data_IF_458294462974
#
_entry.id   IF_458294462974
#
_cell.length_a   1.000
_cell.length_b   1.000
_cell.length_c   1.000
_cell.angle_alpha   90.00
_cell.angle_beta   90.00
_cell.angle_gamma   90.00
#
_symmetry.space_group_name_H-M   'P 1'
#
loop_
_entity.id
_entity.type
_entity.pdbx_description
1 polymer ?
#
# COMPACT_ATOMS: atom_id res chain seq x y z
N UNK A 1 -19.89 26.78 29.94
CA UNK A 1 -18.53 26.38 29.74
C UNK A 1 -17.79 25.42 30.15
N UNK A 2 -18.25 25.11 31.39
CA UNK A 2 -17.71 23.74 32.14
C UNK A 2 -18.11 22.72 31.15
N UNK A 3 -19.54 22.46 31.06
CA UNK A 3 -20.13 21.18 30.13
C UNK A 3 -19.38 20.43 28.72
N UNK A 4 -18.84 21.93 28.31
CA UNK A 4 -18.15 21.84 26.82
C UNK A 4 -16.79 21.20 27.01
N UNK A 5 -15.98 21.53 28.30
CA UNK A 5 -14.91 21.32 28.78
C UNK A 5 -14.61 19.43 28.91
N UNK A 6 -15.99 18.98 29.91
CA UNK A 6 -15.84 17.50 30.19
C UNK A 6 -16.79 16.56 29.33
N UNK A 7 -16.77 17.43 27.72
CA UNK A 7 -17.32 16.47 26.60
C UNK A 7 -15.65 16.58 25.61
N UNK A 8 -14.95 17.65 26.04
CA UNK A 8 -13.59 17.15 25.21
C UNK A 8 -12.56 16.53 25.50
N UNK A 9 -12.81 16.33 27.28
CA UNK A 9 -11.48 15.36 27.12
C UNK A 9 -12.63 13.78 27.68
N UNK A 10 -13.47 13.80 27.07
CA UNK A 10 -14.23 12.52 26.85
C UNK A 10 -13.65 12.15 25.50
N UNK A 11 -13.86 12.98 24.79
CA UNK A 11 -13.75 12.98 22.92
C UNK A 11 -12.23 12.68 22.99
N UNK A 12 -11.38 13.30 23.70
CA UNK A 12 -9.84 12.97 23.85
C UNK A 12 -9.35 11.74 24.40
N UNK A 13 -10.25 11.67 25.38
CA UNK A 13 -10.15 9.92 26.03
C UNK A 13 -10.46 8.53 25.58
N UNK A 14 -11.51 8.98 24.04
CA UNK A 14 -12.06 7.96 23.03
C UNK A 14 -10.95 7.79 22.26
N UNK A 15 -10.02 9.06 22.20
CA UNK A 15 -8.94 9.21 20.87
C UNK A 15 -7.83 8.39 21.64
N UNK A 16 -8.07 6.72 20.40
CA UNK A 16 -6.38 5.77 20.44
C UNK A 16 -5.50 6.07 19.89
N UNK A 17 -4.59 7.08 20.89
CA UNK A 17 -3.55 7.42 20.52
C UNK A 17 -2.48 6.82 20.05
N UNK A 18 -2.50 5.65 20.81
CA UNK A 18 -1.42 4.48 19.88
C UNK A 18 -2.33 3.75 18.34
N UNK A 19 -3.37 3.88 18.75
CA UNK A 19 -3.95 3.47 16.88
C UNK A 19 -3.10 4.22 15.87
N UNK A 20 -3.72 6.06 16.57
CA UNK A 20 -3.05 6.84 15.87
C UNK A 20 -2.03 7.02 15.34
N UNK A 21 -0.90 6.36 16.33
CA UNK A 21 0.74 6.42 15.98
C UNK A 21 0.89 5.57 15.57
N UNK A 22 -0.06 4.36 15.68
CA UNK A 22 0.60 3.16 14.34
C UNK A 22 0.39 3.01 13.13
N UNK A 23 -0.96 3.83 12.76
CA UNK A 23 -1.10 4.25 11.40
C UNK A 23 -0.63 5.37 10.59
N UNK A 24 0.28 6.39 11.56
CA UNK A 24 0.60 7.37 10.81
C UNK A 24 2.09 6.80 10.90
N UNK A 25 2.78 5.57 10.92
CA UNK A 25 3.77 4.98 11.35
C UNK A 25 3.59 3.97 9.92
N UNK A 26 2.37 2.79 9.88
CA UNK A 26 2.40 2.50 8.93
C UNK A 26 1.89 3.17 7.52
N UNK A 27 1.19 4.33 7.57
CA UNK A 27 1.03 5.10 6.45
C UNK A 27 2.70 5.75 6.06
N UNK A 28 3.90 5.95 6.90
CA UNK A 28 4.69 6.62 6.46
C UNK A 28 5.71 5.26 5.94
N UNK A 29 5.52 4.15 6.41
CA UNK A 29 6.22 3.11 5.81
C UNK A 29 5.93 1.97 4.50
N UNK A 30 4.09 2.97 4.50
CA UNK A 30 3.97 2.77 2.99
C UNK A 30 4.58 3.10 2.16
N UNK A 31 4.38 4.42 2.33
CA UNK A 31 5.10 5.38 1.37
C UNK A 31 6.10 5.39 0.95
N UNK A 32 7.11 4.87 1.72
CA UNK A 32 8.53 4.58 1.33
C UNK A 32 8.68 3.13 0.92
N UNK A 33 7.92 2.08 1.39
CA UNK A 33 7.46 0.90 0.39
C UNK A 33 7.07 0.94 -1.06
N UNK A 34 6.10 1.97 -0.90
CA UNK A 34 5.64 2.26 -2.67
C UNK A 34 7.04 2.76 -3.73
N UNK A 35 7.60 3.40 -2.59
CA UNK A 35 8.73 4.39 -3.54
C UNK A 35 9.80 3.70 -3.96
N UNK A 36 10.42 2.47 -2.99
CA UNK A 36 11.57 1.17 -3.73
C UNK A 36 10.68 0.34 -4.17
N UNK A 37 9.42 0.11 -4.46
CA UNK A 37 8.85 -0.90 -5.04
C UNK A 37 8.88 -0.51 -6.82
N UNK A 38 8.83 0.91 -6.70
CA UNK A 38 8.57 1.67 -8.05
C UNK A 38 9.99 1.50 -8.32
N UNK A 39 11.34 1.59 -7.73
CA UNK A 39 12.34 1.91 -8.09
C UNK A 39 13.02 0.68 -8.70
N UNK A 40 12.75 -0.66 -7.30
CA UNK A 40 13.44 -1.71 -7.68
C UNK A 40 13.15 -2.16 -9.20
N UNK A 41 11.42 -2.32 -9.41
CA UNK A 41 10.72 -2.67 -10.63
C UNK A 41 11.20 -2.05 -11.82
N UNK A 42 11.49 -0.49 -11.75
CA UNK A 42 12.52 0.09 -12.74
C UNK A 42 14.40 -0.24 -12.93
N UNK A 43 14.85 -0.43 -12.12
CA UNK A 43 15.88 -0.95 -12.06
C UNK A 43 15.89 -2.91 -13.14
N UNK A 44 14.67 -3.09 -12.14
CA UNK A 44 14.61 -4.82 -12.89
C UNK A 44 14.47 -4.77 -14.15
N UNK A 45 13.50 -3.62 -15.15
CA UNK A 45 13.27 -3.68 -16.29
C UNK A 45 14.62 -3.15 -16.70
N UNK A 46 15.42 -1.84 -16.41
CA UNK A 46 16.61 -1.71 -17.18
C UNK A 46 17.76 -3.02 -17.24
N UNK A 47 17.73 -3.62 -16.34
CA UNK A 47 19.00 -4.36 -16.29
C UNK A 47 18.50 -5.72 -17.13
N UNK A 48 16.89 -6.13 -17.54
CA UNK A 48 16.93 -7.04 -18.64
C UNK A 48 16.41 -6.60 -20.34
N UNK A 49 16.47 -5.13 -20.37
CA UNK A 49 16.55 -4.58 -21.80
C UNK A 49 17.82 -3.96 -21.71
N UNK A 50 18.13 -4.66 -22.94
CA UNK A 50 19.60 -3.69 -23.49
C UNK A 50 19.05 -2.36 -24.13
N UNK A 51 19.83 -1.12 -23.48
CA UNK A 51 19.36 0.02 -23.73
C UNK A 51 19.41 0.54 -25.36
N UNK A 52 19.88 -0.33 -26.50
CA UNK A 52 19.60 -0.52 -28.10
C UNK A 52 18.26 -0.96 -28.38
N UNK A 53 17.35 -1.44 -28.00
CA UNK A 53 15.92 -1.50 -27.65
C UNK A 53 15.11 -0.53 -27.32
N UNK A 54 14.42 0.20 -28.75
CA UNK A 54 13.41 1.24 -28.51
C UNK A 54 12.47 1.27 -27.61
N UNK A 55 11.10 2.13 -27.47
CA UNK A 55 9.98 2.16 -26.32
C UNK A 55 9.14 1.20 -26.73
N UNK A 56 9.22 0.02 -27.53
CA UNK A 56 8.90 -1.02 -27.28
C UNK A 56 9.13 -2.06 -26.68
N UNK A 57 10.42 -2.21 -26.26
CA UNK A 57 10.68 -2.90 -25.05
C UNK A 57 10.09 -2.77 -23.71
N UNK A 58 9.86 -1.02 -23.51
CA UNK A 58 9.94 -0.50 -22.46
C UNK A 58 7.52 -0.56 -22.00
N UNK A 59 6.99 -1.02 -22.95
CA UNK A 59 6.19 -1.62 -23.34
C UNK A 59 6.09 -2.38 -22.70
N UNK A 60 6.60 -3.73 -23.17
CA UNK A 60 6.16 -5.16 -23.11
C UNK A 60 6.74 -5.55 -21.19
N UNK A 61 8.03 -4.80 -21.01
CA UNK A 61 7.86 -4.67 -19.29
C UNK A 61 6.73 -4.20 -18.82
N UNK A 62 6.49 -3.00 -18.84
CA UNK A 62 5.25 -1.93 -18.54
C UNK A 62 4.07 -3.19 -18.11
N UNK A 63 3.56 -3.89 -19.65
CA UNK A 63 2.27 -4.98 -19.66
C UNK A 63 3.03 -6.12 -18.65
N UNK A 64 4.23 -6.86 -18.44
CA UNK A 64 4.94 -7.44 -17.54
C UNK A 64 4.48 -7.42 -16.49
N UNK A 65 5.10 -6.60 -16.10
CA UNK A 65 4.89 -5.60 -14.83
C UNK A 65 3.12 -5.70 -13.98
N UNK A 66 2.44 -5.25 -15.06
CA UNK A 66 0.80 -5.06 -14.64
C UNK A 66 0.30 -6.35 -14.95
N UNK A 67 0.39 -7.02 -15.43
CA UNK A 67 0.35 -8.56 -15.20
C UNK A 67 0.57 -9.30 -13.75
N UNK A 68 1.59 -9.33 -13.32
CA UNK A 68 2.62 -9.16 -12.16
C UNK A 68 1.42 -8.80 -10.67
N UNK A 69 1.11 -7.37 -11.41
CA UNK A 69 0.70 -6.46 -10.02
C UNK A 69 -1.15 -7.15 -9.77
N UNK A 70 -1.99 -7.58 -11.02
CA UNK A 70 -3.21 -7.55 -11.14
C UNK A 70 -2.99 -9.23 -10.65
N UNK A 71 -2.53 -10.43 -10.62
CA UNK A 71 -1.83 -12.03 -10.05
C UNK A 71 -1.39 -11.35 -8.72
N UNK A 72 -0.74 -10.75 -7.96
CA UNK A 72 -0.75 -10.09 -6.57
C UNK A 72 -2.13 -10.12 -5.75
N UNK A 73 -2.67 -8.80 -6.85
CA UNK A 73 -3.67 -8.12 -6.33
C UNK A 73 -4.87 -9.21 -6.17
N UNK A 74 -5.19 -9.85 -6.91
CA UNK A 74 -6.48 -11.16 -7.03
C UNK A 74 -6.06 -11.89 -6.10
N UNK A 75 -4.74 -12.54 -5.97
CA UNK A 75 -4.85 -13.83 -4.93
C UNK A 75 -4.78 -12.47 -3.19
N UNK A 76 -4.77 -11.62 -3.46
CA UNK A 76 -4.64 -10.56 -1.97
C UNK A 76 -6.02 -10.67 -1.87
N UNK A 77 -6.61 -10.30 -2.44
CA UNK A 77 -8.41 -9.96 -2.67
C UNK A 77 -8.83 -11.47 -2.04
N UNK A 78 -8.20 -12.50 -2.89
CA UNK A 78 -9.15 -13.63 -2.32
C UNK A 78 -8.65 -13.80 -0.99
N UNK A 79 -7.68 -13.64 -0.22
CA UNK A 79 -7.15 -13.82 1.03
C UNK A 79 -8.16 -13.28 2.14
N UNK A 80 -8.09 -12.02 1.75
CA UNK A 80 -8.99 -11.07 2.14
C UNK A 80 -10.67 -11.67 2.09
N UNK A 81 -11.12 -12.13 1.70
CA UNK A 81 -12.52 -12.07 1.30
C UNK A 81 -12.36 -13.79 2.49
N UNK A 82 -11.93 -14.61 2.26
CA UNK A 82 -12.07 -15.92 3.53
C UNK A 82 -12.33 -15.19 4.69
N UNK A 83 -11.35 -14.04 5.18
CA UNK A 83 -11.90 -14.17 6.65
C UNK A 83 -13.16 -13.32 7.12
N UNK A 84 -13.85 -12.61 5.56
CA UNK A 84 -15.07 -12.10 6.35
C UNK A 84 -16.19 -13.88 6.08
N UNK A 85 -16.32 -14.62 5.66
CA UNK A 85 -16.87 -16.11 5.76
C UNK A 85 -16.76 -17.16 7.06
N UNK A 86 -15.69 -17.02 7.59
CA UNK A 86 -15.46 -17.83 8.72
C UNK A 86 -16.19 -17.20 10.01
N UNK A 87 -16.65 -15.68 9.99
CA UNK A 87 -17.11 -14.96 10.96
C UNK A 87 -18.65 -15.13 11.27
N UNK A 88 -19.54 -15.86 9.97
CA UNK A 88 -20.83 -15.98 10.03
C UNK A 88 -21.10 -17.33 10.84
#
# INVERSE_FOLDING_TARGET
>A
MSDRMKTLEEQAMKLDIKGVILTLIISSFGFVAALFWRDAIRELILKFVPESQGITFYFAAAIIATVIAVIVIYILSRFLKEEETTKK
#
